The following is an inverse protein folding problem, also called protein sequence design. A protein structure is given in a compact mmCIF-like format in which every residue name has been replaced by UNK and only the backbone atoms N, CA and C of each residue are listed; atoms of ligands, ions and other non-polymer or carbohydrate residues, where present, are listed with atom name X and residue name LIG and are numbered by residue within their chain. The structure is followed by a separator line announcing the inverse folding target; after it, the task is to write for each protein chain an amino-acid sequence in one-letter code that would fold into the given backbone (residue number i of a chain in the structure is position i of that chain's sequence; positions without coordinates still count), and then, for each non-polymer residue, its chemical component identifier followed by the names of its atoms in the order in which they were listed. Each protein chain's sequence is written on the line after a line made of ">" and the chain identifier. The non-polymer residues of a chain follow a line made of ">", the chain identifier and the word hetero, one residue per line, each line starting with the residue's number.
data_IF_850940884171
#
_entry.id   IF_850940884171
#
_cell.length_a   1.000
_cell.length_b   1.000
_cell.length_c   1.000
_cell.angle_alpha   90.00
_cell.angle_beta   90.00
_cell.angle_gamma   90.00
#
_symmetry.space_group_name_H-M   'P 1'
#
loop_
_entity.id
_entity.type
_entity.pdbx_description
1 polymer ?
#
# COMPACT_ATOMS: atom_id res chain seq x y z
N UNK A 1 -0.90 4.80 -2.85
CA UNK A 1 -0.56 3.92 -1.71
C UNK A 1 0.44 3.14 -1.93
N UNK A 2 0.23 2.38 -2.92
CA UNK A 2 1.50 1.19 -3.53
C UNK A 2 2.46 2.09 -4.00
N UNK A 3 2.01 2.77 -4.91
CA UNK A 3 3.04 3.88 -5.92
C UNK A 3 4.23 4.91 -5.27
N UNK A 4 3.63 5.44 -3.81
CA UNK A 4 4.36 6.06 -3.24
C UNK A 4 5.30 5.36 -2.26
N UNK A 5 5.15 4.46 -1.87
CA UNK A 5 5.93 3.01 -0.80
C UNK A 5 7.01 2.47 -2.52
N UNK A 6 6.66 2.26 -3.26
CA UNK A 6 7.50 2.01 -5.10
C UNK A 6 8.69 3.38 -4.62
N UNK A 7 7.94 4.54 -4.75
CA UNK A 7 8.97 5.24 -5.03
C UNK A 7 9.60 5.85 -4.23
N UNK A 8 9.73 5.81 -3.08
CA UNK A 8 10.54 6.07 -1.98
C UNK A 8 11.54 4.61 -0.96
N UNK A 9 10.92 3.60 -1.38
CA UNK A 9 11.47 2.87 -0.45
C UNK A 9 12.72 2.17 -1.18
N UNK A 10 13.55 1.90 -2.06
CA UNK A 10 14.73 1.57 -2.66
C UNK A 10 15.31 2.51 -1.91
N UNK A 11 15.41 4.28 -2.11
CA UNK A 11 16.16 5.12 -1.27
C UNK A 11 15.92 5.80 -0.32
N UNK A 12 15.09 4.57 0.48
CA UNK A 12 14.92 4.49 2.17
C UNK A 12 15.45 3.54 2.50
N UNK A 13 15.95 2.64 1.98
CA UNK A 13 16.48 1.13 2.08
C UNK A 13 18.04 1.75 2.39
N UNK A 14 18.52 2.60 1.20
CA UNK A 14 20.06 3.07 1.43
C UNK A 14 20.03 3.77 2.07
N UNK A 15 19.27 5.04 2.38
CA UNK A 15 19.22 6.34 3.03
C UNK A 15 19.88 5.80 4.40
N UNK A 16 18.32 4.57 5.26
CA UNK A 16 18.18 4.17 6.40
C UNK A 16 19.21 3.76 7.11
N UNK A 17 19.50 2.39 6.15
CA UNK A 17 20.25 1.25 6.30
C UNK A 17 21.51 1.31 5.91
N UNK A 18 21.55 1.97 5.11
CA UNK A 18 22.89 2.10 4.12
C UNK A 18 23.48 0.60 3.92
N UNK A 19 22.56 0.25 3.16
CA UNK A 19 22.64 -1.11 2.52
C UNK A 19 22.93 -0.72 0.63
N UNK A 20 23.92 -1.65 0.60
CA UNK A 20 24.46 -1.71 -1.00
C UNK A 20 23.83 -1.49 -1.61
N UNK A 21 23.31 -1.08 -3.02
CA UNK A 21 22.58 -0.89 -3.94
C UNK A 21 21.94 -2.66 -4.53
N UNK A 22 23.03 -3.56 -4.76
CA UNK A 22 22.50 -4.89 -5.11
C UNK A 22 21.48 -5.01 -4.02
N UNK A 23 22.38 -5.20 -2.52
CA UNK A 23 20.99 -5.80 -1.06
C UNK A 23 19.68 -4.94 -1.34
N UNK A 24 19.95 -3.48 -1.36
CA UNK A 24 18.27 -3.40 -1.28
C UNK A 24 17.64 -3.13 -2.43
N UNK A 25 18.03 -3.67 -3.75
CA UNK A 25 17.39 -4.25 -4.64
C UNK A 25 16.98 -5.03 -5.05
N UNK A 26 17.50 -6.37 -3.64
CA UNK A 26 17.68 -7.53 -4.15
C UNK A 26 16.42 -7.89 -2.78
N UNK A 27 15.95 -6.92 -1.83
CA UNK A 27 15.10 -6.61 -1.25
C UNK A 27 13.91 -6.05 -1.83
N UNK A 28 13.97 -5.07 -2.49
CA UNK A 28 12.85 -4.70 -3.32
C UNK A 28 12.11 -4.98 -4.41
N UNK A 29 12.73 -6.56 -4.88
CA UNK A 29 12.43 -7.21 -6.14
C UNK A 29 11.82 -8.32 -5.33
N UNK A 30 12.13 -8.76 -3.97
CA UNK A 30 11.49 -9.91 -3.11
C UNK A 30 10.29 -9.45 -2.66
N UNK A 31 9.78 -8.47 -2.34
CA UNK A 31 9.10 -7.34 -1.95
C UNK A 31 7.95 -7.22 -3.48
N UNK A 32 7.80 -7.24 -4.27
CA UNK A 32 7.95 -7.17 -5.37
C UNK A 32 7.10 -8.19 -5.79
N UNK A 33 7.62 -9.39 -6.02
CA UNK A 33 7.27 -10.74 -6.15
C UNK A 33 6.06 -11.18 -5.44
N UNK A 34 6.96 -10.66 -3.87
CA UNK A 34 5.41 -11.52 -3.14
C UNK A 34 4.29 -10.50 -2.97
N UNK A 35 4.06 -9.28 -3.62
CA UNK A 35 2.75 -8.62 -3.70
C UNK A 35 2.35 -8.60 -5.43
N UNK A 36 2.69 -9.32 -6.37
CA UNK A 36 2.58 -9.90 -7.37
C UNK A 36 1.98 -11.13 -7.16
N UNK A 37 2.79 -12.19 -6.22
CA UNK A 37 2.08 -13.51 -6.37
C UNK A 37 0.95 -14.00 -5.23
N UNK A 38 1.36 -12.81 -3.78
CA UNK A 38 0.28 -13.40 -3.12
C UNK A 38 -1.31 -12.86 -3.22
N UNK A 39 -1.63 -12.03 -4.47
CA UNK A 39 -2.96 -11.92 -4.97
C UNK A 39 -3.83 -12.80 -5.51
N UNK A 40 -3.07 -14.33 -5.78
CA UNK A 40 -3.45 -15.55 -5.88
C UNK A 40 -3.97 -16.19 -4.57
N UNK A 41 -3.34 -16.29 -3.77
CA UNK A 41 -3.67 -17.06 -2.17
C UNK A 41 -4.48 -16.02 -1.89
N UNK A 42 -4.91 -14.85 -2.27
CA UNK A 42 -5.90 -14.37 -1.69
C UNK A 42 -7.25 -14.07 -2.17
N UNK A 43 -6.82 -14.48 -3.59
CA UNK A 43 -8.24 -14.90 -4.16
C UNK A 43 -8.95 -16.15 -3.65
N UNK A 44 -7.65 -17.34 -3.44
CA UNK A 44 -8.34 -18.09 -3.06
C UNK A 44 -9.45 -18.27 -1.70
N UNK A 45 -8.26 -17.70 -0.71
CA UNK A 45 -9.34 -17.51 0.82
C UNK A 45 -10.40 -16.40 0.25
N UNK A 46 -10.46 -15.72 -0.46
CA UNK A 46 -11.59 -14.73 -0.66
C UNK A 46 -13.28 -15.47 -1.43
N UNK A 47 -12.89 -16.79 -2.22
CA UNK A 47 -14.22 -17.72 -1.84
C UNK A 47 -14.11 -18.65 -1.00
N UNK A 48 -13.66 -18.72 -0.02
CA UNK A 48 -14.31 -19.35 1.03
C UNK A 48 -14.67 -18.41 2.12
N UNK A 49 -14.00 -17.11 2.47
CA UNK A 49 -14.28 -16.06 3.35
C UNK A 49 -15.07 -15.13 2.92
N UNK A 50 -15.29 -14.80 1.78
CA UNK A 50 -16.24 -13.86 1.03
C UNK A 50 -14.86 -12.79 0.49
N UNK A 51 -15.21 -12.01 -0.11
CA UNK A 51 -14.47 -10.85 -1.12
C UNK A 51 -14.24 -9.73 0.09
N UNK A 52 -15.48 -9.29 0.68
CA UNK A 52 -15.36 -7.93 1.29
C UNK A 52 -14.71 -8.03 2.57
N UNK A 53 -14.65 -9.22 3.04
CA UNK A 53 -14.26 -9.29 4.43
C UNK A 53 -12.53 -9.52 4.02
N UNK A 54 -12.43 -10.20 2.73
CA UNK A 54 -10.42 -10.13 2.87
C UNK A 54 -10.55 -8.93 2.22
N UNK A 55 -11.35 -7.95 1.70
CA UNK A 55 -10.29 -6.43 1.20
C UNK A 55 -10.44 -5.70 3.00
N UNK A 56 -11.84 -5.98 3.50
CA UNK A 56 -11.15 -5.11 5.01
C UNK A 56 -10.02 -5.36 5.54
N UNK A 57 -9.81 -6.78 5.59
CA UNK A 57 -8.92 -7.68 6.76
C UNK A 57 -7.41 -7.20 5.81
N UNK A 58 -7.28 -7.48 4.45
CA UNK A 58 -6.19 -6.81 3.82
C UNK A 58 -5.72 -5.17 4.26
N UNK A 59 -6.89 -4.45 4.59
CA UNK A 59 -6.64 -2.94 4.11
C UNK A 59 -6.22 -2.93 6.08
N UNK A 60 -6.87 -3.40 7.06
CA UNK A 60 -6.14 -3.72 8.25
C UNK A 60 -4.79 -4.48 8.46
N UNK A 61 -4.57 -5.23 7.62
CA UNK A 61 -3.38 -5.75 7.85
C UNK A 61 -2.05 -4.56 6.96
N UNK A 62 -2.38 -3.77 5.83
CA UNK A 62 -1.36 -3.02 5.24
C UNK A 62 -1.22 -2.22 6.44
N UNK A 63 -2.57 -1.61 6.68
CA UNK A 63 -2.24 -0.59 7.91
C UNK A 63 -1.23 -0.59 8.95
N UNK A 64 -1.57 -1.71 9.41
CA UNK A 64 -0.33 -1.99 10.40
C UNK A 64 1.10 -2.43 9.92
N UNK A 65 0.96 -2.68 8.98
CA UNK A 65 2.46 -3.04 8.26
C UNK A 65 2.98 -1.21 8.06
N UNK A 66 2.06 -0.74 7.28
CA UNK A 66 2.63 1.11 6.80
C UNK A 66 3.16 1.77 8.71
N UNK A 67 1.94 1.40 9.74
CA UNK A 67 1.87 1.92 10.77
C UNK A 67 3.77 1.67 11.43
N UNK A 68 3.72 0.55 11.38
CA UNK A 68 5.32 0.16 11.76
C UNK A 68 6.36 0.60 10.93
N UNK A 69 6.03 0.64 9.76
CA UNK A 69 7.39 1.19 9.17
C UNK A 69 7.70 2.61 9.11
N UNK A 70 6.04 3.40 9.57
CA UNK A 70 6.31 4.78 9.66
C UNK A 70 7.17 5.01 11.16
N UNK A 71 7.05 4.29 12.11
CA UNK A 71 7.98 4.49 13.61
C UNK A 71 9.62 4.71 13.42
N UNK A 72 9.92 5.66 13.48
CA UNK A 72 11.94 5.98 13.47
C UNK A 72 12.23 4.89 14.45
N UNK A 73 12.54 3.65 14.29
CA UNK A 73 13.03 2.76 14.91
C UNK A 73 14.73 2.71 14.92
N UNK A 74 15.42 3.75 14.32
CA UNK A 74 16.88 3.49 14.29
C UNK A 74 16.88 2.75 13.01
N UNK A 75 18.59 1.79 13.24
CA UNK A 75 19.27 1.73 12.27
C UNK A 75 20.64 0.22 12.90
N UNK A 76 19.16 -0.36 13.76
CA UNK A 76 19.47 -1.38 14.46
C UNK A 76 19.33 -2.73 14.11
N UNK A 77 19.27 -3.47 14.57
CA UNK A 77 19.28 -5.12 14.29
C UNK A 77 17.45 -4.98 14.48
N UNK A 78 17.21 -4.49 15.51
CA UNK A 78 15.41 -4.33 15.70
C UNK A 78 14.85 -3.46 14.84
N UNK A 79 15.45 -2.45 14.52
CA UNK A 79 14.93 -1.59 13.11
C UNK A 79 14.80 -2.44 11.86
N UNK A 80 15.68 -3.16 11.80
CA UNK A 80 15.90 -4.34 10.11
C UNK A 80 14.70 -5.11 10.49
N UNK A 81 14.42 -6.12 11.57
CA UNK A 81 13.63 -6.82 12.05
C UNK A 81 12.53 -5.87 11.83
N UNK A 82 12.22 -5.12 12.26
CA UNK A 82 10.41 -4.74 12.55
C UNK A 82 10.33 -4.12 10.66
N UNK A 83 10.97 -3.67 9.93
CA UNK A 83 11.60 -3.46 8.53
C UNK A 83 10.91 -4.41 8.14
N UNK A 84 11.79 -5.80 8.42
CA UNK A 84 11.26 -6.81 7.27
C UNK A 84 10.07 -7.33 7.71
N UNK A 85 9.39 -7.02 8.30
CA UNK A 85 7.81 -8.15 9.43
C UNK A 85 7.08 -7.05 8.85
N UNK A 86 7.25 -5.76 8.08
CA UNK A 86 6.15 -4.66 7.42
C UNK A 86 6.05 -5.12 6.36
N UNK A 87 7.49 -5.36 5.70
CA UNK A 87 7.15 -5.71 4.40
C UNK A 87 6.10 -6.96 3.93
N UNK A 88 6.61 -7.76 5.35
CA UNK A 88 5.39 -9.14 5.02
C UNK A 88 3.59 -8.77 4.97
N UNK A 89 3.60 -7.88 6.15
CA UNK A 89 2.58 -7.65 6.64
C UNK A 89 1.85 -6.49 5.01
N UNK A 90 2.76 -5.82 4.64
CA UNK A 90 2.10 -4.72 3.74
C UNK A 90 1.92 -5.90 2.24
N UNK A 91 2.86 -6.81 1.78
CA UNK A 91 2.50 -7.78 0.69
C UNK A 91 1.36 -8.53 1.13
N UNK A 92 1.34 -9.27 2.33
CA UNK A 92 0.16 -9.95 2.68
C UNK A 92 -1.42 -9.21 2.74
N UNK A 93 -1.55 -7.67 3.01
CA UNK A 93 -2.42 -7.02 3.29
C UNK A 93 -2.71 -6.94 1.22
N UNK A 94 -1.67 -6.46 0.92
CA UNK A 94 -2.31 -6.30 -0.71
C UNK A 94 -2.49 -7.46 -1.42
N UNK A 95 -1.88 -8.66 -0.93
CA UNK A 95 -2.26 -9.74 -1.90
C UNK A 95 -3.82 -10.16 -1.50
N UNK A 96 -4.27 -9.88 0.00
CA UNK A 96 -5.89 -9.81 0.26
C UNK A 96 -6.84 -8.67 -0.40
N UNK A 97 -6.05 -7.91 -0.83
CA UNK A 97 -6.89 -6.63 -1.16
C UNK A 97 -7.30 -6.41 -2.41
N UNK A 98 -5.47 -6.11 -3.38
CA UNK A 98 -5.40 -5.43 -4.82
C UNK A 98 -7.01 -6.60 -5.90
N UNK A 99 -6.31 -8.21 -5.36
CA UNK A 99 -6.97 -8.82 -6.79
C UNK A 99 -8.94 -8.86 -6.81
N UNK A 100 -8.66 -8.88 -5.06
CA UNK A 100 -10.59 -9.15 -4.45
C UNK A 100 -11.10 -7.93 -4.59
N UNK A 101 -10.48 -6.26 -4.45
CA UNK A 101 -11.41 -5.40 -4.89
C UNK A 101 -11.80 -5.30 -6.46
N UNK A 102 -11.11 -5.95 -7.40
CA UNK A 102 -11.26 -5.48 -8.44
C UNK A 102 -12.34 -6.74 -8.95
N UNK A 103 -12.80 -7.90 -8.46
CA UNK A 103 -13.73 -8.81 -8.38
C UNK A 103 -15.00 -8.05 -8.19
N UNK A 104 -14.59 -6.97 -6.82
CA UNK A 104 -15.81 -6.79 -6.16
C UNK A 104 -16.27 -5.83 -6.69
N UNK A 105 -15.29 -4.54 -7.50
CA UNK A 105 -15.85 -3.67 -8.99
C UNK A 105 -16.64 -4.57 -10.06
N UNK A 106 -15.99 -5.31 -10.46
CA UNK A 106 -16.93 -6.27 -11.04
C UNK A 106 -18.69 -6.75 -10.88
N UNK A 107 -18.32 -7.05 -9.24
CA UNK A 107 -19.98 -7.71 -8.98
C UNK A 107 -21.21 -6.60 -9.11
N UNK A 108 -20.27 -5.43 -8.96
CA UNK A 108 -21.22 -4.26 -9.15
C UNK A 108 -22.07 -3.78 -10.09
N UNK A 109 -21.55 -4.47 -11.44
CA UNK A 109 -22.68 -4.74 -12.70
C UNK A 109 -23.06 -5.91 -12.98
N UNK A 110 -22.92 -7.06 -12.13
CA UNK A 110 -23.93 -8.14 -12.56
C UNK A 110 -24.87 -8.19 -12.91
N UNK A 111 -25.91 -7.10 -12.18
CA UNK A 111 -26.92 -7.10 -12.56
C UNK A 111 -27.77 -6.61 -13.92
N UNK A 112 -28.36 -7.25 -14.52
CA UNK A 112 -28.71 -6.77 -15.83
C UNK A 112 -28.54 -5.41 -16.42
N UNK A 113 -29.25 -4.87 -15.65
CA UNK A 113 -29.35 -2.94 -15.87
C UNK A 113 -28.14 -2.31 -15.77
N UNK A 114 -26.93 -2.95 -15.65
CA UNK A 114 -26.22 -2.25 -15.09
C UNK A 114 -24.74 -2.91 -15.87
N UNK A 115 -25.22 -4.05 -16.25
CA UNK A 115 -24.10 -5.17 -17.67
C UNK A 115 -23.39 -4.02 -18.73
N UNK A 116 -24.09 -3.27 -19.35
CA UNK A 116 -23.69 -2.14 -20.12
C UNK A 116 -22.70 -1.39 -20.30
N UNK A 117 -22.90 -0.65 -18.73
CA UNK A 117 -21.63 0.19 -17.99
C UNK A 117 -20.46 -0.72 -17.45
N UNK A 118 -20.51 -1.27 -17.41
CA UNK A 118 -19.12 -3.11 -16.72
C UNK A 118 -17.82 -2.14 -17.26
N UNK A 119 -18.01 -2.41 -18.74
CA UNK A 119 -16.08 -1.85 -19.31
C UNK A 119 -16.24 -0.10 -19.07
N UNK A 120 -17.10 0.59 -18.61
CA UNK A 120 -16.60 2.19 -17.91
C UNK A 120 -16.30 2.26 -16.83
N UNK A 121 -16.88 1.25 -15.97
CA UNK A 121 -16.90 1.03 -14.69
C UNK A 121 -15.21 0.54 -14.40
N UNK A 122 -14.98 -0.21 -15.06
CA UNK A 122 -13.26 -0.60 -15.22
C UNK A 122 -12.44 0.51 -15.36
N UNK A 123 -13.01 1.34 -16.42
CA UNK A 123 -11.91 2.27 -17.06
C UNK A 123 -12.01 3.38 -15.96
N UNK A 124 -13.31 3.62 -15.32
CA UNK A 124 -12.87 4.95 -13.85
C UNK A 124 -11.96 4.28 -12.95
N UNK A 125 -12.26 2.81 -12.50
CA UNK A 125 -11.34 2.14 -11.52
C UNK A 125 -9.69 2.78 -11.76
N UNK A 126 -9.71 2.11 -13.24
CA UNK A 126 -8.16 2.06 -13.61
C UNK A 126 -7.71 3.84 -13.28
N UNK A 127 -8.45 4.13 -14.07
CA UNK A 127 -8.18 6.27 -14.19
C UNK A 127 -7.92 6.39 -13.12
N UNK A 128 -8.58 6.13 -11.59
CA UNK A 128 -8.16 6.50 -10.36
C UNK A 128 -6.91 5.94 -10.08
N UNK A 129 -6.73 4.59 -9.87
CA UNK A 129 -5.28 4.30 -10.03
C UNK A 129 -4.33 4.65 -10.62
N UNK A 130 -4.39 5.01 -11.87
CA UNK A 130 -3.42 5.89 -12.26
C UNK A 130 -3.11 7.12 -12.20
N UNK A 131 -4.16 7.94 -12.02
CA UNK A 131 -4.43 9.65 -11.16
C UNK A 131 -3.64 8.95 -10.00
N UNK A 132 -3.99 8.49 -8.91
CA UNK A 132 -3.09 8.14 -7.56
C UNK A 132 -1.38 7.79 -7.80
N UNK A 133 -1.19 7.00 -9.11
CA UNK A 133 -0.38 6.70 -9.33
C UNK A 133 0.86 7.90 -9.63
N UNK A 134 0.21 8.83 -10.37
CA UNK A 134 1.20 10.58 -10.44
C UNK A 134 1.48 10.84 -9.69
N UNK A 135 0.31 11.10 -8.62
CA UNK A 135 0.26 12.30 -7.64
C UNK A 135 1.17 11.51 -6.52
N UNK A 136 1.06 10.06 -6.34
CA UNK A 136 1.50 9.58 -4.60
C UNK A 136 3.44 10.04 -4.96
N UNK A 137 3.92 9.90 -5.67
CA UNK A 137 5.52 9.95 -5.71
C UNK A 137 6.28 11.55 -5.45
N UNK A 138 5.19 12.73 -5.73
CA UNK A 138 4.99 13.87 -5.79
C UNK A 138 4.65 14.63 -4.21
N UNK A 139 3.39 13.88 -4.24
CA UNK A 139 3.01 14.00 -2.49
C UNK A 139 3.93 13.86 -1.31
N UNK A 140 4.58 12.31 -1.77
CA UNK A 140 5.78 11.64 -0.43
C UNK A 140 6.61 13.02 -0.19
N UNK A 141 7.36 13.28 -1.52
CA UNK A 141 8.44 14.04 -1.88
C UNK A 141 8.15 15.04 -1.30
N UNK A 142 7.10 15.66 -1.53
CA UNK A 142 6.72 17.27 -0.92
C UNK A 142 6.32 16.91 0.84
N UNK A 143 5.97 16.00 1.32
CA UNK A 143 5.88 15.89 3.18
C UNK A 143 7.61 15.52 3.36
N UNK A 144 8.15 14.84 2.69
CA UNK A 144 9.40 14.68 2.95
C UNK A 144 10.01 16.46 3.07
N UNK A 145 10.34 16.94 2.42
CA UNK A 145 10.93 18.17 2.32
C UNK A 145 9.98 19.38 3.21
N UNK A 146 8.81 18.86 3.36
CA UNK A 146 8.35 20.17 4.68
C UNK A 146 8.57 18.97 6.21
N UNK A 147 8.69 18.03 6.23
CA UNK A 147 9.34 17.35 7.38
C UNK A 147 10.68 17.92 7.86
N UNK A 148 11.58 17.87 6.73
CA UNK A 148 13.13 17.97 6.78
C UNK A 148 13.14 19.72 6.99
N UNK A 149 12.43 21.11 6.64
CA UNK A 149 12.81 22.51 6.76
C UNK A 149 11.55 23.00 7.90
N UNK A 150 10.45 21.83 8.47
CA UNK A 150 9.74 22.71 8.75
C UNK A 150 9.90 22.22 10.56
N UNK A 151 10.55 20.68 10.72
CA UNK A 151 10.89 19.76 11.73
C UNK A 151 11.69 19.63 12.52
N UNK A 152 12.81 20.37 11.04
CA UNK A 152 14.53 19.96 11.26
C UNK A 152 14.47 18.49 12.02
N UNK A 153 14.25 17.29 10.88
CA UNK A 153 14.39 16.12 10.78
C UNK A 153 15.47 15.68 9.49
N UNK A 154 16.30 14.96 10.27
CA UNK A 154 17.11 14.36 8.89
C UNK A 154 16.78 13.70 7.82
N UNK A 155 17.22 13.70 6.65
CA UNK A 155 16.92 12.98 5.02
C UNK A 155 16.47 11.87 5.88
N UNK A 156 16.93 10.82 6.87
CA UNK A 156 16.74 9.31 6.73
C UNK A 156 15.27 9.03 7.09
N UNK A 157 15.07 9.96 8.48
CA UNK A 157 14.21 10.13 9.22
C UNK A 157 12.81 10.80 8.72
N UNK A 158 12.90 11.52 7.60
CA UNK A 158 11.88 12.21 6.26
C UNK A 158 11.09 11.21 5.80
N UNK A 159 11.68 9.94 5.65
CA UNK A 159 11.43 8.89 4.64
C UNK A 159 9.87 8.13 5.68
N UNK A 160 10.12 7.91 7.26
CA UNK A 160 9.18 8.06 7.94
C UNK A 160 7.68 8.54 7.59
N UNK A 161 7.96 10.22 7.60
CA UNK A 161 6.81 10.86 7.17
C UNK A 161 6.01 10.30 5.71
N UNK A 162 6.73 9.80 5.02
CA UNK A 162 6.09 9.67 3.94
C UNK A 162 5.07 8.26 3.60
N UNK A 163 5.81 7.31 4.92
CA UNK A 163 4.90 6.42 4.87
C UNK A 163 4.01 6.46 6.29
N UNK A 164 4.18 7.70 6.70
CA UNK A 164 2.84 7.96 7.39
C UNK A 164 1.61 8.25 6.83
N UNK A 165 2.35 8.99 5.54
CA UNK A 165 1.17 9.65 4.82
C UNK A 165 0.39 8.62 3.96
N UNK A 166 0.67 7.14 4.00
CA UNK A 166 0.45 5.77 3.65
C UNK A 166 -0.43 5.36 4.08
N UNK A 167 -0.19 5.35 5.65
CA UNK A 167 -0.70 5.34 6.72
C UNK A 167 -2.27 5.74 6.53
N UNK A 168 -1.92 7.33 6.68
CA UNK A 168 -3.32 8.03 6.45
C UNK A 168 -4.10 7.97 5.69
N UNK A 169 -4.32 7.41 4.06
CA UNK A 169 -4.38 7.23 3.39
C UNK A 169 -5.21 5.88 3.62
N UNK A 170 -4.78 4.76 3.92
CA UNK A 170 -5.73 3.98 4.41
C UNK A 170 -6.70 3.93 5.37
N UNK A 171 -6.67 4.68 6.25
CA UNK A 171 -7.17 5.24 7.15
C UNK A 171 -8.68 5.93 6.43
N UNK A 172 -8.38 6.84 5.65
CA UNK A 172 -9.28 7.46 4.75
C UNK A 172 -9.95 6.38 4.39
N UNK A 173 -9.56 5.31 3.24
CA UNK A 173 -10.26 4.45 2.58
C UNK A 173 -11.26 3.62 3.42
N UNK A 174 -10.56 3.28 4.64
CA UNK A 174 -11.56 2.31 5.27
C UNK A 174 -12.63 3.43 5.64
N UNK A 175 -12.32 4.14 6.12
CA UNK A 175 -14.03 5.24 6.29
C UNK A 175 -14.77 4.95 5.15
N UNK A 176 -14.29 5.16 3.82
CA UNK A 176 -14.97 5.57 2.96
C UNK A 176 -15.46 4.57 2.49
N UNK A 177 -15.10 3.49 2.55
CA UNK A 177 -15.36 1.70 2.59
C UNK A 177 -16.78 1.74 3.30
N UNK A 178 -16.28 2.19 4.81
CA UNK A 178 -17.47 1.35 5.71
C UNK A 178 -19.12 2.76 5.25
N UNK A 179 -18.54 3.65 4.56
CA UNK A 179 -19.36 4.75 5.02
C UNK A 179 -20.02 4.52 3.90
N UNK A 180 -19.97 4.03 2.82
CA UNK A 180 -20.91 3.31 1.33
C UNK A 180 -21.12 1.84 1.40
N UNK A 181 -20.83 1.42 2.73
CA UNK A 181 -21.04 -0.33 2.29
C UNK A 181 -22.81 -0.41 3.48
N UNK A 182 -22.92 0.89 3.74
CA UNK A 182 -24.34 0.43 4.26
C UNK A 182 -25.63 1.39 3.62
N UNK A 183 -25.13 1.77 2.71
CA UNK A 183 -26.12 2.35 1.74
C UNK A 183 -26.80 1.44 0.60
#
# INVERSE_FOLDING_TARGET
>A
RQYTMLAVFLLYLQANFGFETGLASTIYSTFLMMVYFLPIIGGIAADKFGFGRMVTTGIFIMFIGYLVLSLPLGKDTVAIAAMGISLILIALGTGLFKGNLQVMVGRLYDEPQYASNRDSGFSLFYMAINIGAMFAPTAAIKIMKWAQESLSVSVEDSYHFAFAVACASLIVSIAIYYAFSFT
#
